data_IF_062947956102
#
_entry.id   IF_062947956102
#
_cell.length_a   1.000
_cell.length_b   1.000
_cell.length_c   1.000
_cell.angle_alpha   90.00
_cell.angle_beta   90.00
_cell.angle_gamma   90.00
#
_symmetry.space_group_name_H-M   'P 1'
#
loop_
_entity.id
_entity.type
_entity.pdbx_description
1 polymer ?
#
# COMPACT_ATOMS: atom_id res chain seq x y z
N UNK A 1 -6.52 -5.60 -3.79
CA UNK A 1 -5.07 -5.55 -3.07
C UNK A 1 -4.60 -3.76 -3.67
N UNK A 2 -3.93 -3.21 -2.43
CA UNK A 2 -3.44 -1.59 -2.80
C UNK A 2 -2.03 -1.98 -3.45
N UNK A 3 -1.88 -1.28 -3.99
CA UNK A 3 -0.44 -0.90 -4.98
C UNK A 3 0.09 0.16 -4.61
N UNK A 4 1.89 0.10 -4.93
CA UNK A 4 2.45 1.37 -3.99
C UNK A 4 2.37 2.81 -5.35
N UNK A 5 2.68 3.72 -4.45
CA UNK A 5 2.29 5.43 -5.14
C UNK A 5 3.02 5.16 -6.51
N UNK A 6 2.48 5.56 -7.73
CA UNK A 6 2.55 5.94 -9.01
C UNK A 6 3.10 4.34 -9.56
N UNK A 7 2.28 3.37 -9.83
CA UNK A 7 2.56 1.96 -9.73
C UNK A 7 1.26 1.29 -10.48
N UNK A 8 1.12 0.34 -10.68
CA UNK A 8 -0.04 -0.35 -11.18
C UNK A 8 -0.65 -1.82 -10.53
N UNK A 9 -1.87 -2.14 -10.88
CA UNK A 9 -2.44 -3.48 -10.25
C UNK A 9 -0.96 -4.71 -10.47
N UNK A 10 -0.18 -4.58 -11.17
CA UNK A 10 0.52 -5.90 -11.76
C UNK A 10 1.86 -5.50 -10.28
N UNK A 11 2.26 -4.72 -10.49
CA UNK A 11 3.42 -3.96 -9.92
C UNK A 11 4.70 -5.06 -10.30
N UNK A 12 4.67 -4.62 -12.09
CA UNK A 12 5.36 -5.39 -12.73
C UNK A 12 5.76 -7.19 -12.33
N UNK A 13 3.93 -7.80 -11.91
CA UNK A 13 4.23 -8.69 -11.93
C UNK A 13 3.98 -9.35 -10.43
N UNK A 14 4.60 -8.61 -9.55
CA UNK A 14 4.79 -8.72 -8.17
C UNK A 14 3.08 -8.86 -7.27
N UNK A 15 2.53 -8.07 -7.58
CA UNK A 15 0.82 -8.63 -7.32
C UNK A 15 0.38 -9.13 -7.74
N UNK A 16 0.43 -9.52 -9.10
CA UNK A 16 0.09 -10.82 -9.78
C UNK A 16 0.48 -12.09 -9.23
N UNK A 17 1.55 -12.36 -8.44
CA UNK A 17 2.41 -13.65 -8.31
C UNK A 17 1.51 -13.51 -6.60
N UNK A 18 1.25 -12.95 -6.30
CA UNK A 18 0.18 -12.92 -4.58
C UNK A 18 -0.98 -13.64 -5.12
N UNK A 19 -1.98 -12.56 -6.26
CA UNK A 19 -3.07 -12.79 -6.47
C UNK A 19 -3.33 -14.35 -7.17
N UNK A 20 -2.71 -15.01 -7.73
CA UNK A 20 -2.27 -16.15 -8.43
C UNK A 20 -2.23 -17.45 -7.33
N UNK A 21 -1.39 -16.67 -6.46
CA UNK A 21 -1.14 -17.72 -5.01
C UNK A 21 -2.76 -18.08 -4.38
N UNK A 22 -2.75 -16.93 -3.98
CA UNK A 22 -4.25 -16.56 -2.81
C UNK A 22 -5.52 -17.17 -3.73
N UNK A 23 -5.20 -17.01 -5.27
CA UNK A 23 -6.72 -18.03 -6.18
C UNK A 23 -6.53 -19.29 -5.96
N UNK A 24 -4.92 -19.72 -6.11
CA UNK A 24 -4.50 -21.57 -5.79
C UNK A 24 -5.23 -22.13 -4.60
N UNK A 25 -5.37 -21.15 -3.42
CA UNK A 25 -6.19 -21.35 -2.43
C UNK A 25 -7.39 -21.39 -2.13
N UNK A 26 -8.49 -20.79 -2.88
CA UNK A 26 -9.50 -20.75 -3.11
C UNK A 26 -10.06 -19.33 -2.92
N UNK A 27 -9.39 -18.46 -2.62
CA UNK A 27 -9.44 -16.84 -2.61
C UNK A 27 -9.69 -15.92 -4.08
N UNK A 28 -11.09 -15.42 -3.88
CA UNK A 28 -11.26 -14.01 -5.06
C UNK A 28 -10.39 -13.25 -5.05
N UNK A 29 -10.01 -12.60 -5.46
CA UNK A 29 -8.53 -11.34 -5.79
C UNK A 29 -9.23 -10.21 -6.76
N UNK A 30 -9.22 -9.25 -5.79
CA UNK A 30 -9.71 -7.68 -6.98
C UNK A 30 -8.52 -7.07 -6.79
N UNK A 31 -7.74 -7.08 -7.63
CA UNK A 31 -6.75 -5.87 -8.29
C UNK A 31 -7.66 -5.23 -9.19
N UNK A 32 -7.04 -3.85 -8.87
CA UNK A 32 -7.44 -2.30 -9.31
C UNK A 32 -6.13 -1.65 -9.74
N UNK A 33 -6.23 -0.69 -10.77
CA UNK A 33 -5.46 0.39 -10.50
C UNK A 33 -6.20 1.58 -9.85
N UNK A 34 -5.25 2.20 -9.26
CA UNK A 34 -6.16 3.93 -8.54
C UNK A 34 -5.91 4.64 -9.68
N UNK A 35 -6.82 5.79 -9.23
CA UNK A 35 -7.33 7.03 -10.35
C UNK A 35 -5.77 7.03 -10.96
N UNK A 36 -5.39 7.89 -11.87
CA UNK A 36 -4.11 8.44 -12.60
C UNK A 36 -3.12 7.25 -12.48
N UNK A 37 -3.41 6.01 -12.61
CA UNK A 37 -2.61 4.44 -12.25
C UNK A 37 -2.59 4.17 -13.51
N UNK A 38 -2.03 3.39 -13.85
CA UNK A 38 -2.21 2.13 -14.56
C UNK A 38 -2.89 2.09 -15.70
N UNK A 39 -4.33 1.75 -15.84
CA UNK A 39 -5.00 1.62 -16.82
C UNK A 39 -6.33 2.83 -16.16
N UNK A 40 -5.94 2.98 -15.35
CA UNK A 40 -7.34 3.93 -15.27
C UNK A 40 -6.96 5.46 -15.67
N UNK A 41 -8.14 6.26 -15.76
CA UNK A 41 -7.70 7.75 -16.47
C UNK A 41 -7.18 8.48 -15.97
N UNK A 42 -6.84 9.16 -16.79
CA UNK A 42 -5.79 10.54 -16.10
C UNK A 42 -6.26 11.60 -15.29
N UNK A 43 -5.54 11.46 -13.89
CA UNK A 43 -5.84 12.31 -12.92
C UNK A 43 -4.87 12.30 -11.90
N UNK A 44 -4.68 13.27 -10.73
CA UNK A 44 -3.21 14.05 -10.15
C UNK A 44 -3.63 12.83 -9.21
N UNK A 45 -2.17 12.28 -8.47
CA UNK A 45 -2.83 11.06 -7.11
C UNK A 45 -2.73 12.06 -6.06
N UNK A 46 -3.48 11.98 -5.28
CA UNK A 46 -3.85 12.01 -3.89
C UNK A 46 -4.16 11.13 -2.91
N UNK A 47 -3.94 10.87 -1.53
CA UNK A 47 -4.18 9.58 -0.56
C UNK A 47 -5.67 10.06 -0.23
N UNK A 48 -6.34 11.12 -0.66
CA UNK A 48 -7.41 10.98 -0.66
C UNK A 48 -8.59 10.21 -2.00
N UNK A 49 -7.95 10.22 -2.98
CA UNK A 49 -8.70 9.85 -4.14
C UNK A 49 -8.22 8.24 -4.32
N UNK A 50 -7.44 7.84 -3.48
CA UNK A 50 -6.60 6.35 -3.42
C UNK A 50 -7.91 5.97 -2.56
N UNK A 51 -8.01 6.51 -1.08
CA UNK A 51 -8.83 6.02 -0.37
C UNK A 51 -9.99 5.78 -1.06
N UNK A 52 -10.26 6.50 -1.49
CA UNK A 52 -11.99 6.57 -2.17
C UNK A 52 -12.45 5.10 -3.34
N UNK A 53 -11.00 5.21 -4.01
CA UNK A 53 -10.97 3.88 -4.81
C UNK A 53 -11.21 2.92 -4.06
N UNK A 54 -10.52 2.70 -3.16
CA UNK A 54 -10.31 1.11 -2.11
C UNK A 54 -11.49 1.19 -1.31
N UNK A 55 -12.84 2.16 -1.42
CA UNK A 55 -13.08 2.29 -0.82
C UNK A 55 -14.86 1.50 -1.90
N UNK A 56 -14.27 2.47 -2.90
CA UNK A 56 -15.40 1.84 -4.13
C UNK A 56 -15.17 0.31 -4.23
N UNK A 57 -13.56 -0.85 -4.61
CA UNK A 57 -13.45 -1.99 -4.72
C UNK A 57 -14.14 -2.83 -3.65
N UNK A 58 -13.84 -2.20 -2.03
CA UNK A 58 -14.40 -2.88 -1.12
C UNK A 58 -16.29 -2.85 -1.23
N UNK A 59 -16.47 -1.88 -1.90
CA UNK A 59 -18.17 -2.21 -1.88
C UNK A 59 -18.50 -2.34 -2.98
N UNK A 60 -17.89 -2.66 -4.25
CA UNK A 60 -18.20 -3.97 -4.77
C UNK A 60 -17.93 -4.85 -5.00
N UNK A 61 -17.10 -5.79 -4.03
CA UNK A 61 -16.76 -6.84 -3.50
C UNK A 61 -17.87 -7.29 -2.45
N UNK A 62 -18.58 -6.48 -1.82
CA UNK A 62 -19.43 -6.09 -0.95
C UNK A 62 -21.19 -6.75 -1.70
N UNK A 63 -21.33 -5.92 -3.15
CA UNK A 63 -22.49 -6.34 -4.14
C UNK A 63 -22.23 -7.42 -4.45
N UNK A 64 -21.06 -8.12 -4.63
CA UNK A 64 -21.14 -9.41 -5.13
C UNK A 64 -21.22 -10.82 -4.04
N UNK A 65 -21.64 -10.26 -3.11
CA UNK A 65 -21.59 -11.24 -1.65
C UNK A 65 -20.81 -11.55 -0.76
N UNK A 66 -19.61 -10.87 -1.42
CA UNK A 66 -18.40 -11.12 -0.17
C UNK A 66 -18.25 -10.23 1.20
N UNK A 67 -18.72 -11.07 2.01
CA UNK A 67 -18.62 -10.48 3.60
C UNK A 67 -17.46 -10.44 4.12
N UNK A 68 -16.22 -11.30 3.76
CA UNK A 68 -15.30 -11.56 4.34
C UNK A 68 -14.29 -11.14 3.67
N UNK A 69 -13.77 -10.02 3.80
CA UNK A 69 -12.50 -9.28 3.06
C UNK A 69 -11.31 -8.95 3.75
N UNK A 70 -10.20 -9.80 3.05
CA UNK A 70 -8.87 -9.42 3.47
C UNK A 70 -8.02 -8.09 2.71
N UNK A 71 -7.72 -6.87 3.28
CA UNK A 71 -6.52 -5.89 2.58
C UNK A 71 -5.31 -6.70 2.45
N UNK A 72 -5.10 -6.12 1.05
CA UNK A 72 -3.50 -6.41 0.93
C UNK A 72 -2.92 -4.74 0.31
N UNK A 73 -1.80 -4.61 1.27
CA UNK A 73 -1.16 -3.20 0.33
C UNK A 73 0.69 -3.34 0.30
N UNK A 74 0.88 -2.57 -0.47
CA UNK A 74 2.49 -2.25 -0.26
C UNK A 74 2.42 -1.05 -0.28
N UNK A 75 3.36 -0.03 0.27
CA UNK A 75 4.07 0.90 0.63
C UNK A 75 2.73 1.83 0.54
N UNK A 76 2.81 3.00 -0.22
CA UNK A 76 1.50 3.99 -0.02
C UNK A 76 0.16 3.05 -0.04
N UNK A 77 0.03 1.86 -0.54
CA UNK A 77 -1.35 1.22 -0.50
C UNK A 77 -1.59 0.18 0.96
N UNK A 78 -0.39 0.49 1.61
CA UNK A 78 -0.73 0.42 3.27
C UNK A 78 -1.30 1.24 4.00
N UNK A 79 -0.94 2.44 3.44
CA UNK A 79 -1.36 3.76 3.99
C UNK A 79 -3.61 3.61 3.71
N UNK A 80 -2.82 3.55 2.42
CA UNK A 80 -4.34 3.51 1.57
C UNK A 80 -5.49 2.42 2.47
N UNK A 81 -4.89 1.27 3.07
CA UNK A 81 -6.20 0.12 3.27
C UNK A 81 -6.26 0.45 4.45
N UNK A 82 -4.66 0.88 5.60
CA UNK A 82 -5.44 1.58 7.00
C UNK A 82 -6.46 2.28 7.49
N UNK A 83 -6.25 3.32 5.95
CA UNK A 83 -6.99 4.18 6.05
C UNK A 83 -8.46 4.08 5.76
N UNK A 84 -8.61 3.13 5.00
CA UNK A 84 -10.13 2.28 4.65
C UNK A 84 -10.37 1.11 5.45
N UNK A 85 -9.66 0.44 7.03
CA UNK A 85 -9.97 -0.02 7.94
C UNK A 85 -11.51 0.18 8.32
N UNK A 86 -12.19 -0.55 8.23
CA UNK A 86 -13.35 -0.95 8.61
C UNK A 86 -14.02 -2.47 9.80
N UNK A 87 -14.83 -2.64 10.72
CA UNK A 87 -15.16 -3.86 11.61
C UNK A 87 -15.32 -4.93 10.62
N UNK A 88 -15.31 -4.47 9.23
CA UNK A 88 -15.72 -5.59 8.10
C UNK A 88 -14.64 -6.16 7.82
N UNK A 89 -13.65 -5.74 7.92
CA UNK A 89 -12.21 -6.27 7.42
C UNK A 89 -11.62 -7.45 8.33
N UNK A 90 -11.39 -8.47 7.84
CA UNK A 90 -10.95 -9.43 8.65
C UNK A 90 -9.73 -9.60 8.86
N UNK A 91 -9.01 -9.31 8.16
CA UNK A 91 -7.44 -9.14 8.56
C UNK A 91 -6.80 -8.30 7.01
N UNK A 92 -5.82 -7.60 7.54
CA UNK A 92 -4.63 -7.28 6.96
C UNK A 92 -3.00 -7.76 6.46
N UNK A 93 -2.73 -7.86 5.18
CA UNK A 93 -1.22 -7.96 4.96
C UNK A 93 -0.49 -6.74 4.55
N UNK A 94 0.60 -6.24 4.95
CA UNK A 94 0.72 -4.65 4.87
C UNK A 94 2.62 -4.90 4.67
N UNK A 95 2.92 -4.38 3.24
CA UNK A 95 4.20 -4.77 3.16
C UNK A 95 4.98 -3.39 2.98
N UNK A 96 6.26 -3.56 3.19
CA UNK A 96 7.04 -1.84 3.41
C UNK A 96 5.92 -0.99 4.18
N UNK A 97 5.12 -0.77 4.67
CA UNK A 97 3.86 -0.43 4.96
C UNK A 97 4.91 1.12 5.84
N UNK A 98 3.96 2.26 4.96
CA UNK A 98 4.03 3.73 5.70
C UNK A 98 2.72 3.53 6.70
N UNK A 99 3.26 4.03 8.00
CA UNK A 99 2.43 3.79 9.15
C UNK A 99 2.40 5.29 9.75
N UNK A 100 3.66 5.89 10.00
CA UNK A 100 3.99 6.97 10.21
C UNK A 100 4.47 8.30 9.12
N UNK A 101 4.76 9.23 9.83
CA UNK A 101 4.72 10.47 9.14
C UNK A 101 5.52 10.06 8.07
N UNK A 102 6.06 10.80 6.79
CA UNK A 102 7.07 10.97 6.08
C UNK A 102 8.09 12.51 6.13
N UNK A 103 8.96 12.89 6.58
CA UNK A 103 9.18 13.84 6.46
C UNK A 103 9.92 13.73 4.87
N UNK A 104 9.52 14.64 3.62
CA UNK A 104 9.39 15.28 2.83
C UNK A 104 10.66 16.43 3.16
N UNK A 105 11.92 16.47 2.59
CA UNK A 105 12.75 17.31 2.25
C UNK A 105 12.30 17.70 0.76
N UNK A 106 11.99 18.73 0.47
CA UNK A 106 11.00 18.55 -0.69
C UNK A 106 12.43 19.38 -2.38
N UNK A 107 12.89 20.07 -1.27
CA UNK A 107 14.24 21.04 -2.21
C UNK A 107 15.27 19.58 -2.73
N UNK A 108 15.72 18.58 -1.40
CA UNK A 108 16.21 17.52 -1.94
C UNK A 108 16.03 16.01 -2.88
N UNK A 109 14.74 15.53 -2.68
CA UNK A 109 13.99 14.90 -3.15
C UNK A 109 13.40 15.39 -4.44
N UNK A 110 13.35 16.37 -4.77
CA UNK A 110 12.49 16.65 -5.65
C UNK A 110 13.37 17.78 -7.35
N UNK A 111 13.55 17.37 -8.43
CA UNK A 111 14.43 18.36 -9.30
C UNK A 111 13.92 20.12 -9.06
N UNK A 112 14.52 20.56 -9.39
CA UNK A 112 14.03 22.61 -10.18
C UNK A 112 12.79 22.15 -10.87
N UNK A 113 12.81 21.36 -11.94
CA UNK A 113 11.50 21.76 -12.84
C UNK A 113 10.85 21.14 -11.97
N UNK A 114 10.57 20.13 -11.14
CA UNK A 114 9.79 19.30 -10.68
C UNK A 114 9.09 20.94 -9.46
N UNK A 115 10.13 20.81 -8.75
CA UNK A 115 9.75 21.76 -7.69
C UNK A 115 8.63 23.31 -8.15
N UNK A 116 9.37 23.65 -9.57
CA UNK A 116 8.81 24.75 -10.55
C UNK A 116 6.96 24.31 -10.65
N UNK A 117 7.38 23.02 -10.97
CA UNK A 117 5.71 22.33 -11.34
C UNK A 117 5.07 22.42 -10.19
N UNK A 118 5.36 22.21 -9.00
CA UNK A 118 4.71 21.71 -7.54
C UNK A 118 4.24 23.08 -7.31
N UNK A 119 4.90 24.47 -7.58
CA UNK A 119 4.59 25.73 -6.93
C UNK A 119 3.39 26.19 -8.17
N UNK A 120 3.58 26.16 -9.93
CA UNK A 120 2.78 26.78 -10.71
C UNK A 120 1.25 26.00 -10.77
N UNK A 121 1.61 24.96 -10.78
CA UNK A 121 0.81 24.02 -10.91
C UNK A 121 -0.15 23.21 -9.83
N UNK A 122 0.56 23.07 -8.82
CA UNK A 122 0.23 22.40 -7.63
C UNK A 122 0.03 20.97 -7.52
N UNK A 123 0.74 20.55 -8.86
CA UNK A 123 1.57 18.61 -8.62
C UNK A 123 2.47 19.10 -9.67
N UNK A 124 3.39 18.08 -9.24
CA UNK A 124 4.91 17.66 -10.08
C UNK A 124 4.18 16.08 -10.91
N UNK A 125 5.47 16.19 -12.22
CA UNK A 125 5.98 15.18 -12.47
C UNK A 125 6.52 14.04 -12.48
N UNK A 126 6.01 12.88 -12.22
CA UNK A 126 6.89 11.79 -11.98
C UNK A 126 6.77 10.58 -13.07
N UNK A 127 8.13 10.20 -14.03
CA UNK A 127 8.24 9.55 -14.84
C UNK A 127 8.64 8.05 -14.49
N UNK A 128 8.24 7.18 -15.28
CA UNK A 128 8.93 5.96 -14.74
C UNK A 128 8.44 4.67 -16.22
N UNK A 129 10.16 4.32 -16.53
CA UNK A 129 10.04 3.72 -17.66
C UNK A 129 10.21 2.28 -17.37
N UNK A 130 9.53 1.89 -18.69
CA UNK A 130 8.86 0.29 -18.89
C UNK A 130 7.16 0.04 -17.58
N UNK A 131 7.06 0.68 -17.28
CA UNK A 131 5.41 0.73 -16.79
C UNK A 131 4.15 0.95 -17.97
N UNK A 132 3.41 0.68 -17.17
CA UNK A 132 1.93 0.16 -18.15
C UNK A 132 1.81 1.88 -17.95
N UNK A 133 1.83 3.12 -17.24
CA UNK A 133 1.72 4.20 -17.40
C UNK A 133 3.09 4.89 -17.09
N UNK A 134 3.34 5.54 -17.78
CA UNK A 134 4.91 6.16 -18.07
C UNK A 134 5.15 7.47 -17.59
N UNK A 135 3.86 8.17 -16.98
CA UNK A 135 3.51 9.40 -16.52
C UNK A 135 2.75 9.92 -15.52
N UNK A 136 3.13 10.21 -14.50
CA UNK A 136 2.21 10.58 -13.02
C UNK A 136 2.15 12.14 -13.07
N UNK A 137 1.05 12.13 -12.38
CA UNK A 137 0.96 13.76 -11.74
C UNK A 137 0.69 13.68 -10.23
N UNK A 138 1.64 13.75 -9.66
CA UNK A 138 1.93 13.77 -8.07
C UNK A 138 1.34 15.00 -7.41
N UNK A 139 -0.14 15.00 -6.68
CA UNK A 139 -0.41 16.22 -5.96
C UNK A 139 0.51 16.77 -5.27
N UNK A 140 0.33 18.16 -4.40
CA UNK A 140 0.92 18.48 -3.95
C UNK A 140 0.52 18.21 -2.50
N UNK A 141 -1.00 17.83 -2.41
CA UNK A 141 -1.82 17.46 -0.82
C UNK A 141 -1.38 16.27 -0.56
N UNK A 142 -1.17 14.80 -1.90
CA UNK A 142 -0.11 13.84 -1.68
C UNK A 142 0.80 14.01 -0.67
N UNK A 143 1.63 15.01 -0.64
CA UNK A 143 2.97 15.19 0.43
C UNK A 143 2.66 15.16 1.37
N UNK A 144 1.81 16.42 1.43
CA UNK A 144 1.09 17.09 2.44
C UNK A 144 0.41 15.87 3.62
N UNK A 145 0.03 15.17 3.45
CA UNK A 145 -1.19 14.09 3.94
C UNK A 145 -0.14 13.22 4.52
N UNK A 146 0.79 12.59 3.66
CA UNK A 146 2.29 11.87 3.88
C UNK A 146 2.59 12.17 5.19
N UNK A 147 2.83 13.74 5.00
CA UNK A 147 3.88 14.41 6.21
C UNK A 147 2.63 14.55 7.58
N UNK A 148 1.57 14.42 7.22
CA UNK A 148 0.38 14.75 8.64
C UNK A 148 -0.05 13.35 9.11
N UNK A 149 0.50 12.08 8.42
CA UNK A 149 0.46 10.67 8.86
C UNK A 149 0.72 10.80 10.54
N UNK A 150 -0.46 10.13 11.63
CA UNK A 150 -0.42 9.91 12.77
C UNK A 150 -0.61 8.59 13.41
N UNK A 151 0.86 8.12 13.59
CA UNK A 151 0.85 6.52 13.23
C UNK A 151 -0.22 6.17 14.35
N UNK A 152 -0.21 6.87 15.65
CA UNK A 152 -1.03 6.12 17.00
C UNK A 152 -2.87 6.53 16.45
N UNK A 153 -2.87 7.88 15.72
CA UNK A 153 -4.62 7.75 15.29
C UNK A 153 -4.83 6.78 14.14
N UNK A 154 -3.89 6.38 13.50
CA UNK A 154 -4.02 5.97 12.11
C UNK A 154 -4.13 4.29 12.50
N UNK A 155 -3.59 3.77 13.72
CA UNK A 155 -3.54 2.64 14.36
C UNK A 155 -4.56 2.25 15.33
N UNK A 156 -5.58 3.14 15.47
CA UNK A 156 -5.89 3.07 17.39
C UNK A 156 -6.80 2.52 17.09
N UNK A 157 -7.46 2.33 15.84
CA UNK A 157 -9.28 1.66 15.50
C UNK A 157 -8.70 0.56 14.82
N UNK A 158 -7.81 0.14 14.50
CA UNK A 158 -7.47 -1.73 13.80
C UNK A 158 -7.65 -2.66 14.88
N UNK A 159 -8.41 -3.27 14.68
CA UNK A 159 -8.71 -4.49 15.27
C UNK A 159 -8.95 -5.83 15.09
N UNK A 160 -8.78 -5.93 13.43
CA UNK A 160 -7.97 -7.38 13.11
C UNK A 160 -6.78 -7.34 12.95
N UNK A 161 -6.50 -8.87 13.25
CA UNK A 161 -4.82 -9.30 13.05
C UNK A 161 -4.50 -8.86 11.81
N UNK A 162 -3.06 -8.43 12.01
CA UNK A 162 -2.42 -7.59 10.64
C UNK A 162 -1.03 -7.99 10.87
N UNK A 163 -0.40 -8.39 9.50
CA UNK A 163 1.17 -8.83 8.99
C UNK A 163 1.59 -7.68 8.65
N UNK A 164 2.40 -7.21 9.24
CA UNK A 164 3.38 -6.58 8.85
C UNK A 164 4.61 -7.06 8.46
N UNK A 165 5.18 -6.85 7.09
CA UNK A 165 6.24 -7.55 5.95
C UNK A 165 7.00 -6.40 6.09
N UNK A 166 8.50 -6.37 6.39
CA UNK A 166 9.39 -5.53 6.45
C UNK A 166 10.61 -5.41 6.29
N UNK A 167 11.20 -4.99 4.88
CA UNK A 167 12.81 -5.52 5.13
C UNK A 167 13.83 -4.73 5.36
N UNK A 168 14.99 -5.28 6.26
CA UNK A 168 16.26 -4.56 6.48
C UNK A 168 16.86 -3.34 6.15
N UNK A 169 17.04 -3.73 4.55
CA UNK A 169 17.40 -2.66 3.73
C UNK A 169 16.68 -1.87 3.34
N UNK A 170 15.86 -1.44 3.67
CA UNK A 170 14.54 -1.01 3.14
C UNK A 170 14.64 0.73 3.13
N UNK A 171 15.40 1.39 2.22
CA UNK A 171 15.52 2.99 2.24
C UNK A 171 14.87 4.15 2.12
N UNK A 172 13.44 3.49 1.79
CA UNK A 172 12.57 4.21 1.43
C UNK A 172 11.87 4.97 3.06
N UNK A 173 11.58 3.70 3.18
CA UNK A 173 10.53 3.74 4.54
C UNK A 173 11.11 3.23 6.02
N UNK A 174 11.39 3.69 6.88
CA UNK A 174 12.49 3.30 8.37
C UNK A 174 11.58 2.20 8.41
N UNK A 175 12.20 1.07 9.11
CA UNK A 175 11.87 -0.41 9.98
C UNK A 175 11.25 0.25 11.04
N UNK A 176 11.94 0.95 11.82
CA UNK A 176 11.63 1.26 13.15
C UNK A 176 10.22 1.75 13.46
N UNK A 177 9.64 2.06 12.31
CA UNK A 177 7.76 2.79 12.01
C UNK A 177 7.02 1.29 12.22
N UNK A 178 7.72 0.14 11.21
CA UNK A 178 7.03 -0.85 11.43
C UNK A 178 7.09 -1.69 13.11
N UNK A 179 8.42 -1.04 13.79
CA UNK A 179 8.53 -1.98 14.96
C UNK A 179 7.62 -1.11 16.03
N UNK A 180 7.58 0.19 15.79
CA UNK A 180 6.52 0.82 16.62
C UNK A 180 5.07 0.58 16.33
N UNK A 181 5.00 0.56 14.98
CA UNK A 181 3.23 0.15 14.78
C UNK A 181 2.58 -1.25 15.11
N UNK A 182 3.69 -2.47 15.32
CA UNK A 182 3.65 -3.37 15.92
C UNK A 182 2.60 -3.46 17.52
N UNK A 183 3.51 -2.61 18.09
CA UNK A 183 2.67 -2.55 19.55
C UNK A 183 1.88 -1.82 19.67
N UNK A 184 1.22 -1.12 18.76
CA UNK A 184 -0.46 -0.21 18.88
C UNK A 184 -1.25 -1.28 17.84
N UNK A 185 -0.68 -2.25 17.20
CA UNK A 185 -1.63 -3.22 16.65
C UNK A 185 -2.20 -4.55 17.65
N UNK A 186 -3.27 -5.06 16.95
CA UNK A 186 -3.59 -6.07 18.06
C UNK A 186 -2.47 -7.13 18.15
N UNK A 187 -2.34 -7.74 19.67
CA UNK A 187 -1.69 -8.89 20.07
C UNK A 187 -1.25 -9.87 19.09
N UNK A 188 -2.56 -10.63 18.11
CA UNK A 188 -2.42 -11.76 17.42
C UNK A 188 -2.20 -11.04 15.86
N UNK A 189 -1.19 -9.71 15.53
CA UNK A 189 -1.08 -8.95 14.82
C UNK A 189 0.41 -9.71 14.94
N UNK A 190 1.33 -9.45 13.44
CA UNK A 190 2.76 -10.17 13.69
C UNK A 190 3.56 -9.24 12.41
N UNK A 191 4.55 -8.56 13.18
CA UNK A 191 5.64 -8.11 12.05
C UNK A 191 6.79 -8.85 11.34
N UNK A 192 7.22 -9.49 10.47
CA UNK A 192 8.19 -9.95 9.72
C UNK A 192 8.93 -9.40 9.16
N UNK A 193 10.27 -9.21 10.13
CA UNK A 193 11.84 -8.65 9.26
C UNK A 193 11.97 -9.79 8.34
N UNK A 194 12.41 -9.65 7.55
CA UNK A 194 12.61 -9.81 6.04
C UNK A 194 14.41 -9.52 5.67
N UNK A 195 15.24 -10.00 6.60
CA UNK A 195 16.79 -9.91 6.31
C UNK A 195 17.53 -9.35 5.20
N UNK A 196 17.89 -8.18 4.92
CA UNK A 196 18.87 -8.06 3.27
C UNK A 196 17.59 -7.79 2.81
N UNK A 197 16.67 -7.51 2.56
CA UNK A 197 15.47 -7.39 1.68
C UNK A 197 15.20 -5.71 1.58
N UNK A 198 14.87 -5.43 0.49
CA UNK A 198 15.28 -3.98 0.19
C UNK A 198 13.63 -3.31 0.28
N UNK A 199 13.09 -2.11 -0.45
CA UNK A 199 11.78 -1.51 -0.19
C UNK A 199 10.69 -2.39 -1.26
N UNK A 200 11.40 -2.93 -1.91
CA UNK A 200 10.56 -3.73 -3.23
C UNK A 200 10.09 -5.28 -3.28
N UNK A 201 11.20 -5.60 -2.08
CA UNK A 201 11.63 -7.11 -1.70
C UNK A 201 12.06 -7.99 -2.94
N UNK A 202 12.82 -7.24 -3.62
CA UNK A 202 13.26 -7.68 -5.18
C UNK A 202 13.83 -9.03 -5.28
N UNK A 203 14.62 -10.04 -4.09
CA UNK A 203 15.30 -10.88 -4.27
C UNK A 203 14.55 -11.62 -2.99
N UNK A 204 13.65 -11.34 -2.68
CA UNK A 204 12.55 -11.78 -1.39
C UNK A 204 11.02 -12.14 -1.84
N UNK A 205 11.10 -12.32 -2.82
CA UNK A 205 9.29 -12.32 -3.05
C UNK A 205 9.13 -13.63 -2.65
N UNK A 206 9.63 -15.03 -3.00
CA UNK A 206 8.88 -15.97 -2.97
C UNK A 206 8.77 -16.55 -1.64
N UNK A 207 9.27 -16.02 -1.06
CA UNK A 207 9.64 -16.09 0.63
C UNK A 207 8.18 -15.25 1.23
N UNK A 208 8.33 -13.92 0.82
CA UNK A 208 7.14 -12.72 1.20
C UNK A 208 5.70 -13.31 0.76
N UNK A 209 5.70 -14.12 -0.60
CA UNK A 209 4.21 -14.62 -1.20
C UNK A 209 3.83 -15.67 0.01
N UNK A 210 4.64 -16.52 0.27
CA UNK A 210 4.17 -17.64 1.21
C UNK A 210 3.68 -17.45 2.55
N UNK A 211 4.62 -16.50 3.27
CA UNK A 211 3.96 -15.43 4.26
C UNK A 211 2.68 -15.10 3.93
N UNK A 212 2.47 -14.21 3.47
CA UNK A 212 1.03 -13.54 3.24
C UNK A 212 0.17 -14.75 2.84
N UNK A 213 0.55 -15.67 1.71
CA UNK A 213 -0.36 -16.90 1.98
C UNK A 213 -0.79 -17.44 3.26
N UNK A 214 0.12 -17.85 3.95
CA UNK A 214 0.07 -18.80 5.37
C UNK A 214 -0.95 -17.76 6.69
N UNK A 215 -0.23 -16.53 6.01
CA UNK A 215 -1.88 -15.31 7.14
C UNK A 215 -3.23 -15.16 6.55
N UNK A 216 -3.05 -15.45 5.60
CA UNK A 216 -4.27 -14.91 4.87
C UNK A 216 -5.40 -16.42 4.90
N UNK A 217 -5.12 -17.62 4.91
CA UNK A 217 -5.37 -18.96 5.51
C UNK A 217 -5.30 -19.33 6.77
N UNK A 218 -5.03 -18.68 8.12
CA UNK A 218 -5.22 -18.46 9.42
C UNK A 218 -6.11 -17.76 9.30
N UNK A 219 -6.31 -16.31 9.21
CA UNK A 219 -7.29 -15.49 9.49
C UNK A 219 -8.27 -15.01 8.81
N UNK A 220 -8.24 -14.94 7.22
CA UNK A 220 -9.22 -14.74 6.77
C UNK A 220 -10.21 -16.26 6.20
N UNK A 221 -11.05 -17.03 6.84
CA UNK A 221 -11.44 -18.18 6.60
C UNK A 221 -12.72 -17.95 5.61
N UNK A 222 -12.84 -18.92 5.14
CA UNK A 222 -13.63 -18.88 3.92
C UNK A 222 -15.38 -19.37 4.69
#
# INVERSE_FOLDING_TARGET
MSHALANDKSERGKLNKVAEKLNQIGYNVLTFDFSGCGESEDDTLTVGKQVDDLKSAINFSKSLGYSKIGLFGHSLGCLVSLKCYTLEISTMVLWSPITDKIKYLWDEKLSKEQLKELKDKGYFTRTRKNAVRTTYLIDKQMLLDREKVDQKELLRDVHCPTLLIHGTKDTNIPLMDSKKAITLLPKNSRLEIVEGADHDFTEHMDIIVKISEEWFLKYLKR
#
